data_IF_125493836652
#
_entry.id   IF_125493836652
#
_cell.length_a   1.000
_cell.length_b   1.000
_cell.length_c   1.000
_cell.angle_alpha   90.00
_cell.angle_beta   90.00
_cell.angle_gamma   90.00
#
_symmetry.space_group_name_H-M   'P 1'
#
loop_
_entity.id
_entity.type
_entity.pdbx_description
1 polymer ?
#
# COMPACT_ATOMS: atom_id res chain seq x y z
N UNK A 1 3.40 14.50 -5.45
CA UNK A 1 3.02 13.28 -5.28
C UNK A 1 3.22 13.22 -3.84
N UNK A 2 2.30 12.64 -2.61
CA UNK A 2 2.07 12.74 -1.38
C UNK A 2 3.01 11.51 -0.98
N UNK A 3 3.46 11.44 0.31
CA UNK A 3 4.39 10.65 1.24
C UNK A 3 3.56 10.75 3.00
N UNK A 4 2.84 10.06 3.09
CA UNK A 4 2.74 9.82 4.64
C UNK A 4 2.95 8.46 5.55
N UNK A 5 2.95 8.50 6.43
CA UNK A 5 3.26 7.49 7.77
C UNK A 5 2.28 6.68 7.68
N UNK A 6 2.03 5.62 7.61
CA UNK A 6 0.65 4.55 7.59
C UNK A 6 1.33 2.88 8.38
N UNK A 7 0.26 2.37 8.66
CA UNK A 7 0.58 1.45 9.45
C UNK A 7 -0.64 0.45 9.11
N UNK A 8 0.19 -1.26 8.49
CA UNK A 8 -0.56 -2.10 8.21
C UNK A 8 -0.67 -3.39 9.46
N UNK A 9 -1.59 -4.08 9.62
CA UNK A 9 -1.76 -5.00 10.09
C UNK A 9 -0.73 -6.34 9.91
N UNK A 10 0.17 -7.01 10.57
CA UNK A 10 0.89 -8.14 10.85
C UNK A 10 -0.44 -9.21 11.53
N UNK A 11 0.34 -10.59 11.47
CA UNK A 11 -0.19 -11.57 12.25
C UNK A 11 -0.55 -11.57 13.48
N UNK A 12 1.20 -10.70 13.92
CA UNK A 12 1.02 -11.02 15.56
C UNK A 12 1.08 -9.25 15.86
N UNK A 13 1.79 -8.44 15.39
CA UNK A 13 1.93 -6.84 15.41
C UNK A 13 1.19 -6.27 14.56
N UNK A 14 1.21 -4.78 14.45
CA UNK A 14 1.18 -3.64 13.30
C UNK A 14 2.63 -3.62 13.07
N UNK A 15 2.31 -3.05 11.47
CA UNK A 15 3.64 -2.66 10.95
C UNK A 15 3.76 -1.35 10.31
N UNK A 16 4.52 -0.48 11.00
CA UNK A 16 4.75 0.67 10.32
C UNK A 16 5.71 1.16 9.46
N UNK A 17 5.11 1.97 8.74
CA UNK A 17 6.05 2.10 7.40
C UNK A 17 5.54 3.70 7.07
N UNK A 18 5.81 3.71 5.42
CA UNK A 18 5.91 4.88 4.43
C UNK A 18 4.90 4.68 3.52
N UNK A 19 3.92 5.21 3.06
CA UNK A 19 3.52 5.33 1.70
C UNK A 19 3.79 6.30 1.17
N UNK A 20 3.98 6.33 -0.35
CA UNK A 20 4.08 7.23 -1.37
C UNK A 20 3.58 6.97 -2.44
N UNK A 21 2.69 8.10 -2.88
CA UNK A 21 2.14 8.20 -4.25
C UNK A 21 3.50 7.98 -5.52
N UNK A 22 3.08 7.25 -6.38
CA UNK A 22 4.26 6.67 -7.55
C UNK A 22 3.48 6.79 -8.72
N UNK A 23 4.72 7.00 -10.00
CA UNK A 23 4.19 6.34 -11.10
C UNK A 23 4.42 5.08 -11.24
N UNK A 24 3.46 4.44 -11.94
CA UNK A 24 3.03 3.07 -12.54
C UNK A 24 2.68 2.95 -13.86
N UNK A 25 3.20 2.01 -15.04
CA UNK A 25 2.97 1.90 -16.45
C UNK A 25 1.43 1.53 -16.07
N UNK A 26 0.45 2.09 -16.98
CA UNK A 26 -0.78 1.82 -17.31
C UNK A 26 -1.77 2.19 -16.04
N UNK A 27 -1.35 2.54 -14.70
CA UNK A 27 -2.25 3.08 -13.36
C UNK A 27 -2.27 4.47 -13.32
N UNK A 28 -3.20 5.56 -13.28
CA UNK A 28 -3.37 6.88 -13.15
C UNK A 28 -3.38 6.81 -11.38
N UNK A 29 -3.36 5.72 -10.71
CA UNK A 29 -3.24 6.08 -8.87
C UNK A 29 -2.65 4.69 -8.40
N UNK A 30 -1.39 5.08 -7.74
CA UNK A 30 -0.47 3.56 -7.79
C UNK A 30 0.33 4.20 -6.53
N UNK A 31 0.27 3.26 -5.47
CA UNK A 31 1.10 3.76 -4.09
C UNK A 31 2.14 2.55 -3.59
N UNK A 32 3.47 2.99 -3.09
CA UNK A 32 4.29 2.27 -2.52
C UNK A 32 4.02 2.23 -1.52
N UNK A 33 4.23 1.22 -0.29
CA UNK A 33 4.32 1.08 1.01
C UNK A 33 5.68 0.31 1.38
N UNK A 34 6.00 1.25 2.18
CA UNK A 34 7.57 0.62 2.79
C UNK A 34 8.10 0.52 4.46
N UNK A 35 7.94 -0.46 4.92
CA UNK A 35 8.05 -0.66 6.46
C UNK A 35 9.03 -0.20 6.81
N UNK A 36 9.49 0.51 8.17
CA UNK A 36 10.12 0.71 8.71
C UNK A 36 11.54 -0.35 9.03
N UNK A 37 10.77 -1.70 9.61
CA UNK A 37 11.54 -2.33 9.72
C UNK A 37 12.32 -2.73 8.67
N UNK A 38 11.88 -2.88 7.77
CA UNK A 38 12.46 -3.47 6.38
C UNK A 38 11.64 -5.05 5.87
N UNK A 39 10.25 -5.24 6.46
CA UNK A 39 10.20 -6.46 6.63
C UNK A 39 8.57 -6.60 5.80
N UNK A 40 7.92 -5.37 5.38
CA UNK A 40 7.14 -5.41 4.11
C UNK A 40 7.37 -4.42 3.42
N UNK A 41 7.44 -4.46 1.87
CA UNK A 41 7.24 -3.83 1.05
C UNK A 41 5.78 -4.15 -0.01
N UNK A 42 4.77 -3.43 -0.44
CA UNK A 42 3.87 -3.49 -0.82
C UNK A 42 3.74 -2.37 -2.01
N UNK A 43 3.03 -2.49 -3.42
CA UNK A 43 3.03 -1.82 -4.29
C UNK A 43 1.21 -2.20 -4.58
N UNK A 44 0.34 -1.16 -4.21
CA UNK A 44 -0.94 -1.04 -4.55
C UNK A 44 -0.97 -0.04 -5.76
N UNK A 45 -2.71 -0.64 -6.47
CA UNK A 45 -2.76 0.40 -7.55
C UNK A 45 -4.79 0.59 -7.90
N UNK A 46 -5.35 1.17 -8.08
CA UNK A 46 -6.72 1.59 -8.59
C UNK A 46 -6.70 1.46 -9.65
N UNK A 47 -7.48 0.11 -10.11
CA UNK A 47 -7.84 -0.25 -11.56
C UNK A 47 -8.94 0.84 -12.33
N UNK A 48 -8.83 -0.04 -13.38
CA UNK A 48 -9.69 0.45 -14.43
C UNK A 48 -11.24 0.49 -13.88
N UNK A 49 -11.71 -0.32 -12.93
CA UNK A 49 -13.21 -0.52 -12.29
C UNK A 49 -13.02 0.23 -10.61
N UNK A 50 -12.13 0.64 -10.55
CA UNK A 50 -11.96 1.71 -9.59
C UNK A 50 -11.63 0.84 -8.10
N UNK A 51 -11.68 -0.73 -8.07
CA UNK A 51 -10.65 -1.28 -7.05
C UNK A 51 -9.26 -1.28 -6.74
N UNK A 52 -9.08 -1.15 -5.57
CA UNK A 52 -7.60 -1.16 -4.90
C UNK A 52 -6.94 -2.69 -5.34
N UNK A 53 -5.86 -2.94 -6.38
CA UNK A 53 -5.39 -4.49 -6.50
C UNK A 53 -4.03 -4.15 -5.89
N UNK A 54 -3.57 -5.21 -5.96
CA UNK A 54 -1.82 -6.02 -5.39
C UNK A 54 -1.39 -5.78 -7.29
N UNK A 55 -0.03 -4.69 -7.00
CA UNK A 55 1.05 -5.43 -8.48
C UNK A 55 2.06 -5.78 -7.59
N UNK A 56 2.72 -6.05 -6.34
CA UNK A 56 3.73 -6.70 -5.94
C UNK A 56 4.23 -6.18 -4.59
N UNK A 57 4.97 -7.45 -4.26
CA UNK A 57 5.40 -6.76 -2.59
C UNK A 57 5.66 -8.08 -1.89
N UNK A 58 6.76 -7.97 -0.69
CA UNK A 58 6.65 -8.90 -0.01
C UNK A 58 5.94 -10.11 0.37
N UNK A 59 6.68 -11.48 0.47
CA UNK A 59 5.74 -12.52 0.75
C UNK A 59 5.94 -12.80 2.16
N UNK A 60 5.00 -13.69 2.95
CA UNK A 60 4.16 -14.24 2.78
C UNK A 60 2.68 -13.01 2.73
N UNK A 61 1.82 -13.26 2.19
CA UNK A 61 1.38 -11.90 1.87
C UNK A 61 -0.27 -11.93 2.14
N UNK A 62 -0.37 -10.75 3.10
CA UNK A 62 -1.96 -10.82 3.60
C UNK A 62 -2.88 -10.14 2.48
N UNK A 63 -4.06 -10.57 1.99
CA UNK A 63 -5.14 -9.65 1.30
C UNK A 63 -5.62 -8.75 2.17
N UNK A 64 -5.78 -8.17 3.33
CA UNK A 64 -6.14 -7.10 4.01
C UNK A 64 -5.28 -5.76 3.54
N UNK A 65 -3.98 -5.90 3.55
CA UNK A 65 -3.23 -5.16 3.31
C UNK A 65 -3.13 -4.17 2.36
N UNK A 66 -4.28 -5.09 1.02
CA UNK A 66 -4.74 -3.72 0.07
C UNK A 66 -5.86 -2.76 0.31
N UNK A 67 -6.90 -3.21 1.24
CA UNK A 67 -7.67 -2.31 1.77
C UNK A 67 -7.15 -1.47 2.79
N UNK A 68 -6.62 -2.16 3.58
CA UNK A 68 -5.75 -0.93 4.98
C UNK A 68 -5.05 -0.36 4.49
N UNK A 69 -4.05 -0.20 3.08
CA UNK A 69 -3.79 1.03 2.99
C UNK A 69 -4.35 1.91 1.84
N UNK A 70 -5.45 1.06 1.04
CA UNK A 70 -6.28 1.74 0.11
C UNK A 70 -7.24 2.86 1.27
N UNK A 71 -7.74 2.57 2.10
CA UNK A 71 -8.08 3.20 3.12
C UNK A 71 -7.57 4.41 4.15
N UNK A 72 -6.03 4.31 3.84
CA UNK A 72 -5.39 5.59 4.57
C UNK A 72 -5.33 6.11 3.42
N UNK A 73 -4.86 6.11 1.92
CA UNK A 73 -4.53 6.71 0.90
C UNK A 73 -6.17 7.62 0.63
N UNK A 74 -7.20 6.76 0.89
CA UNK A 74 -8.25 7.89 0.33
C UNK A 74 -8.56 9.08 1.49
N UNK A 75 -8.06 8.50 2.71
CA UNK A 75 -7.94 9.28 3.93
C UNK A 75 -7.39 10.65 3.80
N UNK A 76 -6.29 10.60 2.85
CA UNK A 76 -5.40 11.52 2.65
C UNK A 76 -5.48 12.49 1.56
N UNK A 77 -6.73 11.95 0.61
CA UNK A 77 -6.83 12.78 -0.74
C UNK A 77 -8.09 14.17 0.00
#
# INVERSE_FOLDING_TARGET
MEQFEATLSGTDSSIDGIAQGITYPNFSNAYEFKSTDGTLHLIIAKDSDGEWIRLTGTEPYLSSWIDELAEQVESKL
#
